data_IF_555520174367
#
_entry.id   IF_555520174367
#
_cell.length_a   1.000
_cell.length_b   1.000
_cell.length_c   1.000
_cell.angle_alpha   90.00
_cell.angle_beta   90.00
_cell.angle_gamma   90.00
#
_symmetry.space_group_name_H-M   'P 1'
#
loop_
_entity.id
_entity.type
_entity.pdbx_description
1 polymer ?
#
# COMPACT_ATOMS: atom_id res chain seq x y z
N UNK A 1 11.91 -25.76 24.80
CA UNK A 1 11.50 -25.81 24.13
C UNK A 1 11.17 -24.44 23.61
N UNK A 2 11.55 -24.36 23.75
CA UNK A 2 10.27 -23.86 23.25
C UNK A 2 10.64 -23.96 21.82
N UNK A 3 9.66 -24.31 21.46
CA UNK A 3 10.28 -24.48 20.57
C UNK A 3 9.09 -23.75 19.98
N UNK A 4 9.05 -23.76 19.12
CA UNK A 4 7.72 -23.60 18.90
C UNK A 4 7.33 -22.32 18.48
N UNK A 5 8.12 -21.19 18.98
CA UNK A 5 7.62 -19.61 18.72
C UNK A 5 7.74 -19.55 17.46
N UNK A 6 6.05 -19.35 16.30
CA UNK A 6 6.14 -19.15 15.22
C UNK A 6 6.76 -17.34 15.24
N UNK A 7 7.81 -17.28 14.43
CA UNK A 7 8.13 -16.09 13.79
C UNK A 7 7.18 -15.29 13.31
N UNK A 8 6.84 -13.94 13.40
CA UNK A 8 5.90 -13.34 13.01
C UNK A 8 6.27 -12.56 11.91
N UNK A 9 5.86 -11.90 10.54
CA UNK A 9 6.25 -11.32 9.53
C UNK A 9 5.94 -9.80 10.11
N UNK A 10 5.11 -9.36 11.27
CA UNK A 10 4.87 -8.22 11.55
C UNK A 10 6.26 -7.63 12.56
N UNK A 11 6.55 -6.50 12.05
CA UNK A 11 7.89 -5.72 12.60
C UNK A 11 7.15 -4.87 13.92
N UNK A 12 7.83 -4.10 14.44
CA UNK A 12 7.95 -3.23 15.79
C UNK A 12 7.95 -1.51 14.69
N UNK A 13 7.14 -1.04 14.80
CA UNK A 13 7.26 -0.08 14.58
C UNK A 13 7.19 1.20 15.83
N UNK A 14 8.66 2.00 15.46
CA UNK A 14 8.49 3.33 16.73
C UNK A 14 8.11 3.95 17.06
N UNK A 15 8.14 5.22 17.56
CA UNK A 15 7.25 6.61 17.11
C UNK A 15 7.34 7.36 15.95
N UNK A 16 8.80 7.26 15.91
CA UNK A 16 9.85 7.88 15.10
C UNK A 16 8.91 7.70 13.71
N UNK A 17 8.73 6.45 13.48
CA UNK A 17 8.50 5.54 12.59
C UNK A 17 7.12 5.72 12.40
N UNK A 18 6.31 5.73 13.47
CA UNK A 18 4.89 5.89 12.92
C UNK A 18 4.21 7.49 12.86
N UNK A 19 5.17 8.16 12.84
CA UNK A 19 5.20 9.75 12.46
C UNK A 19 5.47 9.89 10.94
N UNK A 20 6.36 8.96 10.18
CA UNK A 20 6.70 9.14 9.17
C UNK A 20 5.71 8.34 8.45
N UNK A 21 4.63 7.19 8.90
CA UNK A 21 3.40 6.63 8.32
C UNK A 21 2.20 7.56 8.32
N UNK A 22 2.30 8.58 9.20
CA UNK A 22 0.92 9.42 9.16
C UNK A 22 1.57 10.91 8.25
N UNK A 23 2.57 11.34 7.97
CA UNK A 23 3.31 12.16 7.04
C UNK A 23 2.76 11.96 5.93
N UNK A 24 3.30 10.42 5.58
CA UNK A 24 2.77 9.78 4.16
C UNK A 24 1.23 9.55 4.00
N UNK A 25 1.13 9.27 4.57
CA UNK A 25 -0.50 9.48 4.28
C UNK A 25 -1.81 10.50 4.32
N UNK A 26 -0.50 11.90 4.78
CA UNK A 26 -1.58 12.98 4.81
C UNK A 26 -0.86 13.82 3.49
N UNK A 27 0.53 13.49 2.88
CA UNK A 27 0.83 13.49 1.35
C UNK A 27 0.23 13.00 0.34
N UNK A 28 -0.22 11.75 0.46
CA UNK A 28 -0.96 10.66 -0.65
C UNK A 28 -2.44 11.50 -0.58
N UNK A 29 -2.61 12.00 0.46
CA UNK A 29 -4.46 12.14 0.35
C UNK A 29 -4.21 13.55 -0.61
N UNK A 30 -2.82 14.18 -0.39
CA UNK A 30 -3.30 15.71 -0.77
C UNK A 30 -3.18 15.43 -2.31
N UNK A 31 -1.78 15.02 -2.87
CA UNK A 31 -1.46 14.52 -3.56
C UNK A 31 -2.88 14.30 -4.32
N UNK A 32 -3.36 13.03 -4.12
CA UNK A 32 -3.67 12.30 -5.04
C UNK A 32 -5.55 13.08 -5.21
N UNK A 33 -5.97 13.86 -4.26
CA UNK A 33 -6.95 14.97 -4.35
C UNK A 33 -6.61 15.94 -5.56
N UNK A 34 -5.18 16.51 -5.41
CA UNK A 34 -4.87 17.51 -6.44
C UNK A 34 -4.78 17.14 -8.26
N UNK A 35 -4.77 15.36 -8.63
CA UNK A 35 -4.46 15.10 -9.44
C UNK A 35 -5.62 14.32 -9.68
N UNK A 36 -6.84 14.42 -9.02
CA UNK A 36 -7.75 14.00 -9.48
C UNK A 36 -8.80 15.13 -9.98
N UNK A 37 -8.58 16.69 -9.43
CA UNK A 37 -9.44 17.59 -10.03
C UNK A 37 -8.57 18.02 -11.39
N UNK A 38 -7.59 17.23 -12.14
CA UNK A 38 -7.52 17.05 -13.13
C UNK A 38 -8.02 16.70 -14.30
N UNK A 39 -8.82 17.43 -15.47
CA UNK A 39 -9.95 16.55 -16.44
C UNK A 39 -8.78 15.53 -17.13
N UNK A 40 -7.38 15.99 -17.41
CA UNK A 40 -6.93 14.88 -18.33
C UNK A 40 -6.59 13.54 -17.15
N UNK A 41 -6.65 13.80 -16.06
CA UNK A 41 -6.18 12.71 -15.15
C UNK A 41 -7.08 11.50 -14.94
N UNK A 42 -6.88 10.66 -15.87
CA UNK A 42 -8.44 9.36 -15.85
C UNK A 42 -8.03 8.41 -14.88
N UNK A 43 -6.43 7.84 -14.97
CA UNK A 43 -6.07 7.13 -13.73
C UNK A 43 -4.50 7.34 -13.01
N UNK A 44 -5.14 7.00 -11.73
CA UNK A 44 -3.73 7.14 -10.80
C UNK A 44 -3.51 5.87 -10.40
N UNK A 45 -2.09 6.22 -10.23
CA UNK A 45 -1.43 4.96 -9.83
C UNK A 45 -0.69 4.89 -8.96
N UNK A 46 -0.48 4.20 -7.75
CA UNK A 46 0.58 4.26 -6.55
C UNK A 46 1.04 2.71 -6.69
N UNK A 47 2.22 3.14 -6.65
CA UNK A 47 3.87 1.82 -6.54
C UNK A 47 4.32 2.07 -5.63
N UNK A 48 4.23 0.80 -5.06
CA UNK A 48 5.32 0.30 -3.62
C UNK A 48 5.91 -0.71 -3.66
N UNK A 49 7.59 -0.24 -3.81
CA UNK A 49 8.23 -1.79 -4.83
C UNK A 49 8.65 -2.64 -3.36
N UNK A 50 8.33 -2.20 -1.94
CA UNK A 50 8.55 -2.64 -0.90
C UNK A 50 7.70 -2.12 0.20
N UNK A 51 6.67 -2.74 0.08
CA UNK A 51 5.34 -2.38 1.29
C UNK A 51 5.08 -3.24 1.77
N UNK A 52 6.23 -4.12 2.77
CA UNK A 52 5.91 -4.86 4.20
C UNK A 52 4.87 -5.80 4.45
N UNK A 53 4.11 -5.93 5.09
CA UNK A 53 3.04 -6.54 5.47
C UNK A 53 2.24 -5.55 5.93
N UNK A 54 2.22 -4.49 5.82
CA UNK A 54 1.39 -2.94 5.86
C UNK A 54 0.66 -2.97 6.80
N UNK A 55 1.25 -3.85 8.30
CA UNK A 55 0.76 -3.78 9.52
C UNK A 55 2.28 -4.12 10.37
N UNK A 56 2.06 -3.11 11.74
CA UNK A 56 3.17 -3.07 12.48
C UNK A 56 2.51 -3.13 14.24
N UNK A 57 3.42 -3.73 15.37
CA UNK A 57 3.09 -3.43 16.66
C UNK A 57 3.85 -2.39 16.98
N UNK A 58 3.22 -1.39 18.02
CA UNK A 58 3.87 -0.21 18.39
C UNK A 58 4.56 -0.17 19.69
N UNK A 59 4.72 0.54 20.26
CA UNK A 59 5.81 -0.23 21.54
C UNK A 59 4.89 -1.00 22.35
N UNK A 60 3.28 -0.17 22.61
CA UNK A 60 2.73 -1.05 23.88
C UNK A 60 2.32 -2.66 23.02
N UNK A 61 2.74 -3.08 22.06
CA UNK A 61 2.17 -4.23 21.36
C UNK A 61 1.08 -4.31 20.42
N UNK A 62 0.53 -3.04 20.39
CA UNK A 62 -0.82 -2.79 19.32
C UNK A 62 -0.60 -2.70 18.24
N UNK A 63 -1.84 -3.38 17.41
CA UNK A 63 -1.50 -3.55 15.68
C UNK A 63 -1.82 -2.58 15.25
N UNK A 64 -0.93 -1.93 14.36
CA UNK A 64 -1.27 -0.54 14.03
C UNK A 64 -1.56 -0.28 12.42
N UNK A 65 -2.00 0.11 11.73
CA UNK A 65 -1.74 0.51 9.94
C UNK A 65 -0.39 1.40 9.78
N UNK A 66 0.73 0.04 9.05
CA UNK A 66 1.72 1.34 8.08
C UNK A 66 1.03 1.97 7.21
N UNK A 67 2.35 2.23 6.21
CA UNK A 67 2.02 3.18 5.09
C UNK A 67 1.13 2.33 3.83
N UNK A 68 0.92 1.36 3.62
CA UNK A 68 0.43 0.70 2.68
C UNK A 68 -0.92 0.20 2.66
N UNK A 69 -0.98 -0.17 3.58
CA UNK A 69 -2.27 0.18 4.74
C UNK A 69 -3.35 1.13 4.77
N UNK A 70 -2.56 2.58 5.20
CA UNK A 70 -3.16 3.60 5.27
C UNK A 70 -3.24 4.47 3.87
N UNK A 71 -2.53 3.97 3.04
CA UNK A 71 -2.52 4.64 1.64
C UNK A 71 -3.35 4.11 0.82
N UNK A 72 -3.56 2.73 1.13
CA UNK A 72 -4.82 1.76 -0.03
C UNK A 72 -6.35 2.49 0.61
N UNK A 73 -6.36 2.54 1.69
CA UNK A 73 -7.59 3.09 2.39
C UNK A 73 -7.54 4.44 1.31
N UNK A 74 -6.95 5.34 2.12
CA UNK A 74 -6.57 6.58 1.64
C UNK A 74 -7.43 7.15 0.17
N UNK A 75 -6.93 6.11 -0.68
CA UNK A 75 -7.16 6.00 -1.91
C UNK A 75 -8.57 5.66 -2.53
N UNK A 76 -8.88 4.45 -1.49
CA UNK A 76 -10.14 3.77 -1.76
C UNK A 76 -11.40 5.34 -1.66
N UNK A 77 -10.98 5.98 -0.72
CA UNK A 77 -11.77 7.32 -0.80
C UNK A 77 -11.65 8.35 -1.90
N UNK A 78 -10.62 8.27 -2.33
CA UNK A 78 -10.40 9.19 -3.52
C UNK A 78 -11.16 8.33 -4.57
N UNK A 79 -11.05 7.40 -4.75
CA UNK A 79 -11.68 6.28 -5.56
C UNK A 79 -13.48 6.21 -5.72
N UNK A 80 -13.82 6.48 -4.24
CA UNK A 80 -15.61 6.46 -4.15
C UNK A 80 -15.74 7.97 -4.25
N UNK A 81 -14.90 9.00 -4.06
CA UNK A 81 -15.17 10.41 -4.31
C UNK A 81 -15.32 10.58 -6.09
N UNK A 82 -14.48 10.15 -6.51
CA UNK A 82 -14.37 10.33 -8.27
C UNK A 82 -14.66 8.99 -8.71
N UNK A 83 -15.97 8.57 -8.89
CA UNK A 83 -16.11 7.51 -9.70
C UNK A 83 -16.44 6.95 -11.03
N UNK A 84 -15.98 7.92 -11.78
CA UNK A 84 -15.69 7.91 -13.31
C UNK A 84 -13.96 7.47 -13.55
N UNK A 85 -13.13 7.79 -12.36
CA UNK A 85 -11.62 7.99 -12.86
C UNK A 85 -11.44 6.47 -11.52
N UNK A 86 -9.72 5.79 -12.47
CA UNK A 86 -9.82 4.43 -11.87
C UNK A 86 -8.33 4.77 -11.46
N UNK A 87 -8.00 4.22 -9.96
CA UNK A 87 -7.11 4.09 -9.10
C UNK A 87 -6.46 2.82 -8.76
N UNK A 88 -5.16 2.95 -8.98
CA UNK A 88 -4.64 1.50 -8.97
C UNK A 88 -3.33 1.52 -7.93
N UNK A 89 -3.27 0.56 -6.77
CA UNK A 89 -1.69 0.29 -6.22
C UNK A 89 -1.18 -0.78 -6.35
N UNK A 90 0.47 -0.75 -6.70
CA UNK A 90 0.85 -2.52 -7.41
C UNK A 90 1.85 -1.80 -5.66
N UNK A 91 1.51 -3.27 -4.91
CA UNK A 91 1.95 -3.26 -3.68
C UNK A 91 2.98 -4.04 -3.60
N UNK A 92 3.97 -4.49 -3.71
CA UNK A 92 5.04 -5.44 -3.63
C UNK A 92 6.09 -5.62 -2.80
N UNK A 93 6.52 -6.81 -2.27
CA UNK A 93 7.34 -6.86 -1.45
C UNK A 93 7.85 -8.52 -2.01
N UNK A 94 9.21 -8.23 -1.64
CA UNK A 94 9.96 -9.49 -2.42
C UNK A 94 9.68 -11.02 -1.35
N UNK A 95 9.01 -10.18 -0.35
CA UNK A 95 9.14 -11.07 0.84
C UNK A 95 7.79 -12.26 0.93
N UNK A 96 7.40 -12.97 0.32
CA UNK A 96 6.13 -13.77 0.13
C UNK A 96 5.37 -13.44 1.20
N UNK A 97 6.26 -13.98 2.46
CA UNK A 97 5.14 -14.33 3.70
C UNK A 97 4.30 -13.03 4.16
N UNK A 98 5.17 -12.05 3.95
CA UNK A 98 4.68 -10.27 3.89
C UNK A 98 3.77 -9.91 2.98
N UNK A 99 3.60 -10.38 1.86
CA UNK A 99 2.49 -9.87 1.28
C UNK A 99 1.47 -10.99 1.71
N UNK A 100 1.41 -12.31 1.71
CA UNK A 100 0.46 -12.83 2.35
C UNK A 100 -0.38 -11.88 3.36
N UNK A 101 0.75 -11.58 4.19
CA UNK A 101 -0.14 -10.70 5.56
C UNK A 101 -0.61 -9.74 5.06
N UNK A 102 -0.40 -9.36 4.06
CA UNK A 102 -0.49 -8.13 3.84
C UNK A 102 -1.78 -8.07 3.24
N UNK A 103 -2.25 -8.95 2.44
CA UNK A 103 -3.54 -9.40 1.75
C UNK A 103 -4.83 -9.22 2.83
N UNK A 104 -4.79 -9.66 3.83
CA UNK A 104 -5.54 -10.03 5.43
C UNK A 104 -6.01 -8.36 5.58
N UNK A 105 -5.10 -7.56 5.42
CA UNK A 105 -5.49 -5.97 5.89
C UNK A 105 -5.70 -4.74 4.95
N UNK A 106 -5.80 -5.05 3.73
CA UNK A 106 -6.27 -4.45 2.31
C UNK A 106 -7.45 -4.56 2.21
N UNK A 107 -8.27 -3.25 1.89
CA UNK A 107 -9.51 -3.65 1.23
C UNK A 107 -10.02 -4.10 0.00
N UNK A 108 -10.79 -4.86 -0.18
CA UNK A 108 -10.91 -5.23 -1.82
C UNK A 108 -11.10 -4.37 -2.58
N UNK A 109 -11.03 -4.67 -3.82
CA UNK A 109 -10.93 -4.27 -5.09
C UNK A 109 -12.63 -3.51 -5.18
N UNK A 110 -12.47 -2.39 -5.90
CA UNK A 110 -14.13 -1.76 -6.28
C UNK A 110 -14.00 -1.66 -7.99
N UNK A 111 -15.03 -2.17 -8.47
CA UNK A 111 -15.13 -1.20 -10.25
C UNK A 111 -13.79 -0.38 -10.62
N UNK A 112 -13.63 0.93 -9.90
CA UNK A 112 -12.48 1.70 -10.36
C UNK A 112 -11.29 1.95 -9.27
N UNK A 113 -11.38 0.54 -7.98
CA UNK A 113 -9.91 0.69 -7.43
C UNK A 113 -9.28 -0.71 -7.40
N UNK A 114 -8.50 -0.91 -7.69
CA UNK A 114 -7.32 -2.53 -7.72
C UNK A 114 -6.41 -2.56 -7.19
N UNK A 115 -6.32 -3.34 -6.53
CA UNK A 115 -4.51 -3.33 -5.54
C UNK A 115 -4.39 -4.69 -6.75
N UNK A 116 -3.09 -4.41 -6.86
CA UNK A 116 -2.43 -5.64 -7.50
C UNK A 116 -1.40 -5.90 -6.42
N UNK A 117 -0.79 -7.49 -5.39
CA UNK A 117 -0.02 -7.55 -4.86
C UNK A 117 1.03 -8.67 -5.66
N UNK A 118 2.04 -7.95 -5.42
CA UNK A 118 2.79 -8.83 -6.04
C UNK A 118 4.51 -9.62 -4.94
N UNK A 119 5.22 -10.56 -5.25
CA UNK A 119 6.03 -10.75 -4.39
C UNK A 119 7.67 -10.88 -5.18
N UNK A 120 7.62 -10.12 -6.18
CA UNK A 120 8.93 -9.88 -7.31
C UNK A 120 9.99 -8.71 -6.65
N UNK A 121 11.26 -9.42 -6.92
CA UNK A 121 12.02 -8.42 -6.91
C UNK A 121 12.03 -7.13 -7.42
N UNK A 122 12.05 -6.16 -6.80
CA UNK A 122 11.66 -4.77 -7.02
C UNK A 122 12.13 -4.21 -8.87
N UNK A 123 13.24 -4.42 -9.11
CA UNK A 123 14.09 -4.23 -10.65
C UNK A 123 12.41 -5.17 -11.62
N UNK A 124 12.20 -6.26 -10.96
CA UNK A 124 11.90 -7.39 -11.62
C UNK A 124 10.30 -6.45 -12.34
N UNK A 125 9.78 -6.29 -11.06
CA UNK A 125 8.16 -5.55 -11.03
C UNK A 125 8.56 -4.04 -11.91
N UNK A 126 9.15 -3.50 -11.69
CA UNK A 126 8.86 -2.24 -12.31
C UNK A 126 9.51 -2.59 -13.96
N UNK A 127 10.39 -3.24 -14.35
CA UNK A 127 10.74 -3.67 -15.63
C UNK A 127 9.07 -4.22 -16.29
N UNK A 128 8.44 -5.11 -15.21
CA UNK A 128 7.02 -5.46 -16.29
C UNK A 128 6.04 -4.26 -16.11
N UNK A 129 5.96 -3.69 -14.98
CA UNK A 129 4.86 -2.55 -15.03
C UNK A 129 5.49 -1.67 -16.12
N UNK A 130 6.27 -0.86 -16.14
CA UNK A 130 6.73 0.25 -16.98
C UNK A 130 6.38 0.63 -18.20
N UNK A 131 5.95 -0.79 -18.75
CA UNK A 131 5.69 -0.40 -20.47
C UNK A 131 4.14 0.07 -20.40
N UNK A 132 3.55 -0.70 -19.30
CA UNK A 132 2.22 -0.24 -19.59
C UNK A 132 1.69 1.04 -18.97
N UNK A 133 2.50 1.14 -17.86
CA UNK A 133 2.24 2.89 -17.64
C UNK A 133 2.61 3.88 -18.62
N UNK A 134 3.20 3.72 -19.42
CA UNK A 134 3.22 4.42 -21.34
C UNK A 134 2.41 4.50 -22.17
N UNK A 135 1.36 3.24 -21.96
CA UNK A 135 0.43 3.23 -23.23
C UNK A 135 -1.24 3.32 -22.45
#
# INVERSE_FOLDING_TARGET
MARGKKKTVIDTAHPHTIKKFELIEEYIKSWSQKLMLYENCNTLVFIDCMCNCGVYFDDDGNLIDGTSVRVANALLNVAIKYPCKMVQLYLNDINKEKVEELRKHIPANERNFQIITTDLDAGVLLRTIGPQLYN
#
